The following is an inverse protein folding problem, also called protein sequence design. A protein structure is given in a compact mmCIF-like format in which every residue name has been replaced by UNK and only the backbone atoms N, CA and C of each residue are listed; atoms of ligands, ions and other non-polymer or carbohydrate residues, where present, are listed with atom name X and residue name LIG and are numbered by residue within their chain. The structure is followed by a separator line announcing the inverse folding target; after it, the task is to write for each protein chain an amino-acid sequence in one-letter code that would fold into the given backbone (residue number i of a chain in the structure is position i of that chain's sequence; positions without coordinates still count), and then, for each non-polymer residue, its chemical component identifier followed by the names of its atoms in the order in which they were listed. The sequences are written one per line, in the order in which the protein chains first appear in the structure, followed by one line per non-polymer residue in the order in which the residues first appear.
data_IF_691780597819
#
_entry.id   IF_691780597819
#
_cell.length_a   1.000
_cell.length_b   1.000
_cell.length_c   1.000
_cell.angle_alpha   90.00
_cell.angle_beta   90.00
_cell.angle_gamma   90.00
#
_symmetry.space_group_name_H-M   'P 1'
#
loop_
_entity.id
_entity.type
_entity.pdbx_description
1 polymer ?
#
# COMPACT_ATOMS: atom_id res chain seq x y z
N UNK A 1 -2.92 -33.84 38.98
CA UNK A 1 -4.70 -34.43 38.61
C UNK A 1 -4.60 -33.75 37.87
N UNK A 2 -4.60 -34.72 36.46
CA UNK A 2 -4.89 -33.93 35.47
C UNK A 2 -6.06 -34.75 34.46
N UNK A 3 -6.93 -33.75 34.62
CA UNK A 3 -8.62 -34.37 33.87
C UNK A 3 -7.92 -34.67 32.45
N UNK A 4 -8.83 -35.64 31.83
CA UNK A 4 -8.76 -35.83 29.78
C UNK A 4 -10.11 -35.24 29.89
N UNK A 5 -9.41 -34.12 28.77
CA UNK A 5 -10.61 -33.25 27.79
C UNK A 5 -10.73 -34.43 26.75
N UNK A 6 -11.94 -35.01 26.80
CA UNK A 6 -12.42 -36.07 25.81
C UNK A 6 -12.13 -35.08 24.06
N UNK A 7 -11.12 -35.72 23.16
CA UNK A 7 -11.03 -35.09 21.90
C UNK A 7 -12.45 -35.35 20.83
N UNK A 8 -12.80 -36.20 21.31
CA UNK A 8 -14.44 -36.07 20.67
C UNK A 8 -15.31 -34.91 20.67
N UNK A 9 -15.20 -34.02 21.25
CA UNK A 9 -16.19 -32.86 21.44
C UNK A 9 -15.83 -32.12 20.42
N UNK A 10 -14.61 -31.80 20.08
CA UNK A 10 -13.65 -30.95 19.52
C UNK A 10 -13.53 -30.95 17.36
N UNK A 11 -13.55 -32.44 17.32
CA UNK A 11 -13.91 -33.07 15.50
C UNK A 11 -15.65 -32.77 15.22
N UNK A 12 -16.71 -32.45 16.11
CA UNK A 12 -17.93 -32.06 16.08
C UNK A 12 -18.07 -30.95 15.40
N UNK A 13 -17.19 -29.93 16.54
CA UNK A 13 -17.57 -28.60 16.11
C UNK A 13 -16.97 -28.19 14.63
N UNK A 14 -16.07 -29.04 14.39
CA UNK A 14 -15.45 -28.29 13.23
C UNK A 14 -16.20 -29.19 11.77
N UNK A 15 -17.17 -29.89 12.18
CA UNK A 15 -17.91 -30.30 11.13
C UNK A 15 -19.45 -29.67 10.86
N UNK A 16 -19.81 -29.46 11.99
CA UNK A 16 -20.64 -28.70 11.71
C UNK A 16 -20.79 -27.07 11.47
N UNK A 17 -19.38 -26.70 11.08
CA UNK A 17 -19.17 -25.77 10.22
C UNK A 17 -19.54 -25.21 8.88
N UNK A 18 -18.54 -26.21 8.44
CA UNK A 18 -19.00 -27.10 7.34
C UNK A 18 -20.23 -26.89 6.33
N UNK A 19 -21.41 -27.03 7.11
CA UNK A 19 -22.61 -27.44 6.64
C UNK A 19 -23.22 -26.09 6.75
N UNK A 20 -22.71 -25.01 7.28
CA UNK A 20 -23.19 -23.50 7.44
C UNK A 20 -22.96 -23.06 6.58
N UNK A 21 -21.51 -23.34 5.26
CA UNK A 21 -21.26 -22.28 3.70
C UNK A 21 -22.37 -21.82 3.51
N UNK A 22 -23.14 -21.30 3.81
CA UNK A 22 -24.01 -20.13 3.07
C UNK A 22 -22.86 -19.48 1.66
N UNK A 23 -23.05 -20.10 0.56
CA UNK A 23 -22.50 -19.29 -0.64
C UNK A 23 -22.17 -17.57 -0.67
N UNK A 24 -21.52 -17.38 0.57
CA UNK A 24 -20.63 -16.14 0.56
C UNK A 24 -20.17 -16.06 -0.61
N UNK A 25 -20.78 -15.21 -1.59
CA UNK A 25 -20.77 -14.74 -3.07
C UNK A 25 -19.66 -14.11 -2.81
N UNK A 26 -18.18 -14.60 -2.82
CA UNK A 26 -16.80 -14.09 -2.45
C UNK A 26 -16.54 -12.77 -3.13
N UNK A 27 -16.38 -12.22 -2.76
CA UNK A 27 -15.96 -10.62 -3.33
C UNK A 27 -14.89 -10.45 -4.33
N UNK A 28 -15.22 -10.44 -4.85
CA UNK A 28 -13.70 -10.78 -6.05
C UNK A 28 -13.41 -8.87 -6.09
N UNK A 29 -11.92 -8.82 -6.42
CA UNK A 29 -11.25 -7.75 -6.32
C UNK A 29 -11.50 -7.35 -7.63
N UNK A 30 -11.58 -5.80 -8.28
CA UNK A 30 -11.73 -5.49 -8.87
C UNK A 30 -10.60 -5.14 -9.90
N UNK A 31 -9.32 -5.28 -9.04
CA UNK A 31 -8.18 -5.37 -9.32
C UNK A 31 -7.07 -5.08 -8.43
N UNK A 32 -5.74 -5.22 -8.94
CA UNK A 32 -4.61 -5.17 -8.09
C UNK A 32 -3.69 -4.81 -8.86
N UNK A 33 -3.91 -3.32 -8.60
CA UNK A 33 -3.07 -2.18 -8.56
C UNK A 33 -1.45 -1.79 -8.24
N UNK A 34 -0.26 -1.73 -8.70
CA UNK A 34 0.72 -1.56 -8.22
C UNK A 34 1.29 0.01 -8.65
N UNK A 35 2.23 0.40 -7.90
CA UNK A 35 2.87 1.54 -8.63
C UNK A 35 4.40 1.43 -8.01
N UNK A 36 4.84 2.35 -8.54
CA UNK A 36 5.95 2.33 -8.26
C UNK A 36 7.11 3.52 -8.36
N UNK A 37 8.00 4.63 -7.68
CA UNK A 37 8.67 5.33 -8.03
C UNK A 37 10.06 5.15 -7.94
N UNK A 38 10.94 5.92 -8.25
CA UNK A 38 12.20 5.99 -7.40
C UNK A 38 12.70 7.53 -8.18
N UNK A 39 14.20 8.17 -7.27
CA UNK A 39 14.65 9.36 -7.43
C UNK A 39 15.94 8.86 -6.83
N UNK A 40 17.11 9.35 -7.58
CA UNK A 40 18.46 9.57 -7.65
C UNK A 40 18.80 11.15 -7.41
N UNK A 41 19.05 11.70 -6.06
CA UNK A 41 19.58 13.33 -5.84
C UNK A 41 20.54 13.50 -5.75
N UNK A 42 21.78 14.47 -5.78
CA UNK A 42 22.81 14.97 -5.32
C UNK A 42 22.51 16.46 -4.60
N UNK A 43 23.14 16.69 -3.58
CA UNK A 43 23.46 18.28 -3.13
C UNK A 43 24.50 18.31 -2.46
N UNK A 44 24.54 19.38 -2.12
CA UNK A 44 25.99 19.73 -0.95
C UNK A 44 25.75 19.86 -0.04
N UNK A 45 24.58 19.78 0.69
CA UNK A 45 23.98 19.74 1.90
C UNK A 45 23.75 17.98 2.42
N UNK A 46 22.83 17.16 1.75
CA UNK A 46 22.24 15.87 1.76
C UNK A 46 23.33 15.18 1.21
N UNK A 47 24.14 15.56 0.20
CA UNK A 47 25.46 14.21 -0.60
C UNK A 47 24.49 13.75 -1.38
N UNK A 48 24.77 12.24 -1.94
CA UNK A 48 24.07 11.79 -2.57
C UNK A 48 22.68 10.75 -1.77
N UNK A 49 21.91 10.78 -2.60
CA UNK A 49 20.73 10.20 -1.90
C UNK A 49 19.68 9.36 -3.14
N UNK A 50 19.23 7.90 -2.59
CA UNK A 50 18.43 7.43 -3.09
C UNK A 50 16.83 7.17 -2.68
N UNK A 51 16.25 7.50 -3.23
CA UNK A 51 14.94 7.79 -2.65
C UNK A 51 14.15 6.31 -3.64
N UNK A 52 13.29 5.71 -3.09
CA UNK A 52 12.82 4.73 -4.01
C UNK A 52 10.77 4.01 -2.86
N UNK A 53 10.03 4.06 -3.56
CA UNK A 53 8.79 3.85 -3.14
C UNK A 53 8.16 2.48 -4.16
N UNK A 54 7.61 1.77 -3.67
CA UNK A 54 7.05 0.57 -4.13
C UNK A 54 5.34 0.10 -3.19
N UNK A 55 4.38 0.38 -4.51
CA UNK A 55 3.37 -0.06 -3.74
C UNK A 55 2.38 -1.15 -4.52
N UNK A 56 1.82 -1.68 -3.52
CA UNK A 56 0.53 -3.02 -4.26
C UNK A 56 -0.26 -2.47 -3.86
N UNK A 57 -1.48 -2.51 -4.47
CA UNK A 57 -2.73 -2.28 -4.20
C UNK A 57 -3.83 -3.58 -4.17
N UNK A 58 -5.24 -3.36 -3.45
CA UNK A 58 -6.69 -4.31 -3.99
C UNK A 58 -7.65 -3.29 -4.60
N UNK A 59 -7.84 -2.66 -5.48
CA UNK A 59 -9.12 -2.60 -5.79
C UNK A 59 -10.43 -3.12 -5.53
N UNK A 60 -11.32 -2.39 -4.39
CA UNK A 60 -12.29 -3.44 -3.04
C UNK A 60 -13.72 -3.20 -4.27
N UNK A 61 -13.88 -1.69 -4.13
CA UNK A 61 -15.21 -1.37 -4.86
C UNK A 61 -15.38 -0.12 -5.70
N UNK A 62 -15.76 -0.16 -6.95
CA UNK A 62 -16.66 1.09 -7.49
C UNK A 62 -17.68 1.73 -6.55
N UNK A 63 -17.75 3.19 -6.10
CA UNK A 63 -18.55 3.76 -5.50
C UNK A 63 -19.54 3.91 -6.47
N UNK A 64 -21.03 3.30 -6.13
CA UNK A 64 -22.36 3.60 -7.02
C UNK A 64 -22.84 4.95 -7.75
N UNK A 65 -22.82 5.18 -9.24
CA UNK A 65 -23.17 6.55 -9.87
C UNK A 65 -21.93 7.50 -9.75
N UNK A 66 -20.57 6.19 -9.36
CA UNK A 66 -19.26 7.02 -9.60
C UNK A 66 -18.13 6.34 -10.59
N UNK A 67 -17.29 7.09 -10.90
CA UNK A 67 -15.77 7.17 -11.30
C UNK A 67 -15.20 6.14 -10.39
N UNK A 68 -15.14 6.45 -8.91
CA UNK A 68 -14.43 6.40 -7.81
C UNK A 68 -14.29 5.06 -7.32
N UNK A 69 -13.36 4.58 -7.15
CA UNK A 69 -12.51 3.32 -6.59
C UNK A 69 -12.26 3.24 -5.11
N UNK A 70 -12.73 2.29 -4.35
CA UNK A 70 -12.19 2.45 -2.96
C UNK A 70 -10.79 1.15 -2.96
N UNK A 71 -9.93 1.57 -2.67
CA UNK A 71 -8.68 0.99 -2.91
C UNK A 71 -7.69 0.96 -1.52
N UNK A 72 -7.30 -0.47 -0.84
CA UNK A 72 -6.28 -1.00 0.17
C UNK A 72 -5.24 -0.86 -0.67
N UNK A 73 -3.73 -0.48 0.22
CA UNK A 73 -2.80 -0.57 -0.60
C UNK A 73 -1.68 -1.09 0.66
N UNK A 74 -0.63 -1.48 0.09
CA UNK A 74 0.61 -1.84 1.40
C UNK A 74 1.58 -1.18 0.50
N UNK A 75 2.22 -0.20 0.87
CA UNK A 75 3.88 0.08 0.56
C UNK A 75 4.96 -0.01 1.08
N UNK A 76 5.90 0.44 0.55
CA UNK A 76 7.84 0.33 1.25
C UNK A 76 7.80 1.74 0.61
N UNK A 77 8.19 2.42 1.45
CA UNK A 77 9.27 3.86 1.31
C UNK A 77 10.63 3.39 1.88
N UNK A 78 11.55 4.04 0.95
CA UNK A 78 13.42 3.68 1.70
C UNK A 78 13.87 4.96 0.96
N UNK A 79 15.19 5.70 1.66
CA UNK A 79 15.96 6.55 1.77
C UNK A 79 17.16 5.88 1.98
N UNK A 80 18.38 6.43 1.14
CA UNK A 80 19.55 5.72 1.77
C UNK A 80 20.25 7.20 0.93
N UNK A 81 21.10 7.80 1.75
CA UNK A 81 22.30 8.55 1.97
C UNK A 81 23.94 7.99 2.10
N UNK A 82 24.58 8.76 1.40
CA UNK A 82 25.81 8.19 1.46
C UNK A 82 26.09 9.26 2.54
N UNK A 83 25.63 10.46 3.08
CA UNK A 83 26.03 11.04 4.53
C UNK A 83 25.01 10.24 5.60
N UNK A 84 25.85 9.58 6.39
CA UNK A 84 25.19 8.41 7.78
C UNK A 84 24.44 9.01 8.75
N UNK A 85 25.38 10.50 8.73
CA UNK A 85 24.85 11.50 9.83
C UNK A 85 23.66 11.92 9.75
N UNK A 86 22.96 11.91 8.02
CA UNK A 86 21.42 12.75 8.04
C UNK A 86 20.68 11.56 8.02
N UNK A 87 20.30 11.21 9.33
CA UNK A 87 18.87 10.13 10.30
C UNK A 87 17.60 10.40 8.95
N UNK A 88 17.45 11.12 8.68
CA UNK A 88 15.99 11.88 7.42
C UNK A 88 16.02 11.36 6.77
N UNK A 89 17.75 10.73 5.94
CA UNK A 89 17.79 10.50 4.85
C UNK A 89 18.26 8.92 4.71
N UNK A 90 18.18 8.52 5.99
CA UNK A 90 18.38 6.72 5.66
C UNK A 90 17.65 5.95 6.84
N UNK A 91 16.54 5.39 5.82
CA UNK A 91 15.26 5.05 6.23
C UNK A 91 14.40 4.10 5.81
N UNK A 92 13.77 3.96 6.40
CA UNK A 92 12.75 2.13 5.79
C UNK A 92 11.16 2.74 6.63
N UNK A 93 10.21 2.62 5.18
CA UNK A 93 8.86 3.22 5.63
C UNK A 93 8.12 2.31 5.14
N UNK A 94 7.80 1.20 5.97
CA UNK A 94 6.61 0.02 5.24
C UNK A 94 5.27 0.99 5.81
N UNK A 95 4.30 0.94 4.93
CA UNK A 95 2.99 1.87 4.59
C UNK A 95 2.02 1.11 4.54
N UNK A 96 0.92 1.02 5.23
CA UNK A 96 -0.72 0.65 4.51
C UNK A 96 -1.60 1.92 4.73
N UNK A 97 -2.55 1.69 3.96
CA UNK A 97 -2.83 2.80 3.68
C UNK A 97 -4.70 2.48 3.07
N UNK A 98 -5.62 3.29 2.53
CA UNK A 98 -6.98 3.43 1.99
C UNK A 98 -7.12 4.24 0.77
N UNK A 99 -7.17 4.52 -0.26
CA UNK A 99 -7.43 5.44 -1.17
C UNK A 99 -8.60 5.73 -2.10
N UNK A 100 -9.08 6.64 -2.81
CA UNK A 100 -10.38 6.59 -3.31
C UNK A 100 -9.31 7.29 -4.86
N UNK A 101 -9.72 6.57 -5.77
CA UNK A 101 -9.01 6.33 -6.92
C UNK A 101 -10.44 7.22 -8.27
N UNK A 102 -9.49 8.00 -8.63
CA UNK A 102 -10.17 8.71 -9.69
C UNK A 102 -9.91 8.64 -10.47
N UNK A 103 -10.08 8.16 -12.15
CA UNK A 103 -9.45 8.01 -13.14
C UNK A 103 -9.99 9.00 -13.94
N UNK A 104 -8.69 9.55 -14.88
CA UNK A 104 -9.00 10.74 -15.43
C UNK A 104 -8.91 9.85 -17.13
N UNK A 105 -9.86 10.41 -17.82
CA UNK A 105 -9.46 9.97 -19.16
C UNK A 105 -9.25 10.92 -20.27
N UNK A 106 -8.21 10.97 -20.64
CA UNK A 106 -7.77 11.66 -21.81
C UNK A 106 -7.17 11.26 -23.05
N UNK A 107 -7.49 12.44 -23.98
CA UNK A 107 -7.50 12.12 -25.43
C UNK A 107 -6.20 11.15 -25.49
N UNK A 108 -6.62 10.88 -27.48
CA UNK A 108 -5.49 9.69 -27.92
C UNK A 108 -4.93 8.49 -27.12
N UNK A 109 -5.43 8.02 -26.62
CA UNK A 109 -4.97 6.91 -25.48
C UNK A 109 -4.19 7.18 -24.47
N UNK A 110 -4.25 8.66 -23.69
CA UNK A 110 -3.83 8.89 -22.50
C UNK A 110 -4.34 8.43 -21.44
N UNK A 111 -4.15 8.09 -20.39
CA UNK A 111 -4.64 7.73 -19.07
C UNK A 111 -3.92 8.90 -18.22
N UNK A 112 -5.36 9.41 -17.38
CA UNK A 112 -4.13 9.44 -16.17
C UNK A 112 -5.50 9.33 -14.92
N UNK A 113 -4.92 9.27 -13.27
CA UNK A 113 -5.15 9.31 -12.26
C UNK A 113 -5.24 9.97 -11.10
N UNK A 114 -6.20 10.61 -10.31
CA UNK A 114 -6.02 11.29 -9.32
C UNK A 114 -6.49 10.11 -8.12
N UNK A 115 -5.23 9.72 -6.91
CA UNK A 115 -5.69 9.15 -5.49
C UNK A 115 -5.66 10.00 -4.84
N UNK A 116 -6.63 10.43 -3.66
CA UNK A 116 -6.74 10.92 -2.73
C UNK A 116 -6.93 9.77 -1.43
N UNK A 117 -6.23 9.79 -0.78
CA UNK A 117 -6.27 9.03 0.81
C UNK A 117 -5.60 9.29 1.80
N UNK A 118 -5.40 7.93 2.89
CA UNK A 118 -4.64 8.42 4.02
C UNK A 118 -3.78 6.97 4.64
N UNK A 119 -1.97 7.52 4.76
CA UNK A 119 -1.81 6.19 5.33
C UNK A 119 -1.09 6.55 6.51
N UNK A 120 -0.81 4.92 7.16
CA UNK A 120 0.07 5.33 8.46
C UNK A 120 1.24 4.93 7.79
N UNK A 121 2.68 4.92 8.09
CA UNK A 121 4.07 4.93 7.72
C UNK A 121 4.86 5.08 8.87
N UNK A 122 5.58 3.50 9.45
CA UNK A 122 6.27 3.28 10.63
C UNK A 122 7.50 3.47 9.87
N UNK A 123 8.23 4.33 10.27
CA UNK A 123 9.78 5.29 10.25
C UNK A 123 10.61 4.63 10.85
N UNK A 124 11.72 3.66 10.53
CA UNK A 124 12.74 3.14 11.02
C UNK A 124 13.98 3.29 9.90
N UNK A 125 14.54 4.35 11.64
CA UNK A 125 16.01 4.61 11.05
C UNK A 125 17.12 3.89 11.08
N UNK A 126 18.09 3.78 10.58
CA UNK A 126 19.24 2.64 10.47
C UNK A 126 20.54 3.47 10.50
N UNK A 127 20.43 4.45 10.61
CA UNK A 127 22.03 5.56 10.59
C UNK A 127 21.87 5.80 11.80
N UNK A 128 20.90 5.85 12.71
CA UNK A 128 21.64 6.51 14.17
C UNK A 128 20.31 5.37 15.18
N UNK A 129 20.45 6.07 16.88
CA UNK A 129 19.71 6.19 17.93
C UNK A 129 18.58 6.37 17.59
N UNK A 130 17.82 7.13 16.79
CA UNK A 130 16.78 7.98 16.54
C UNK A 130 15.69 6.73 16.57
N UNK A 131 14.58 6.85 17.55
CA UNK A 131 13.26 6.25 17.75
C UNK A 131 12.31 6.12 16.01
N UNK A 132 11.89 5.01 16.54
CA UNK A 132 11.34 4.84 15.37
C UNK A 132 9.77 5.80 16.03
N UNK A 133 9.15 6.16 14.00
CA UNK A 133 7.98 6.86 14.47
C UNK A 133 7.10 6.28 13.72
N UNK A 134 5.60 6.54 14.02
CA UNK A 134 4.56 6.45 13.90
C UNK A 134 3.85 7.80 12.93
N UNK A 135 3.74 7.51 11.67
CA UNK A 135 3.39 8.97 10.88
C UNK A 135 2.04 8.69 10.49
N UNK A 136 0.74 9.40 10.39
CA UNK A 136 -0.66 9.55 9.88
C UNK A 136 -0.34 10.80 8.60
N UNK A 137 -0.79 10.35 7.12
CA UNK A 137 0.04 10.96 6.70
C UNK A 137 -2.05 11.31 5.40
N UNK A 138 -2.12 12.06 4.97
CA UNK A 138 -3.55 12.33 4.60
C UNK A 138 -2.78 12.89 2.86
N UNK A 139 -3.21 12.45 1.72
CA UNK A 139 -2.22 12.61 0.50
C UNK A 139 -3.44 12.38 -0.48
N UNK A 140 -2.76 13.67 -1.34
CA UNK A 140 -3.32 14.02 -2.66
C UNK A 140 -2.08 13.05 -3.54
N UNK A 141 -2.17 12.31 -4.62
CA UNK A 141 -1.08 11.61 -5.73
C UNK A 141 -2.02 11.92 -7.32
N UNK A 142 -1.09 12.32 -8.18
CA UNK A 142 -1.53 12.52 -9.71
C UNK A 142 -0.68 11.67 -10.15
N UNK A 143 -1.10 10.64 -11.28
CA UNK A 143 -0.51 10.23 -12.35
C UNK A 143 -0.65 10.46 -13.66
N UNK A 144 0.57 10.97 -14.70
CA UNK A 144 -0.43 10.64 -16.25
C UNK A 144 0.62 9.81 -17.07
N UNK A 145 -0.22 8.90 -17.85
CA UNK A 145 0.54 8.24 -19.03
C UNK A 145 -0.07 7.88 -19.98
N UNK A 146 0.46 7.34 -21.46
CA UNK A 146 0.00 7.35 -22.30
C UNK A 146 1.06 6.45 -23.30
N UNK A 147 0.45 5.80 -24.45
CA UNK A 147 1.02 4.74 -25.54
C UNK A 147 1.69 6.09 -26.06
N UNK A 148 3.62 5.96 -26.04
CA UNK A 148 3.92 6.80 -26.68
C UNK A 148 3.87 5.92 -28.35
N UNK A 149 3.27 5.11 -29.13
CA UNK A 149 3.46 4.51 -30.18
C UNK A 149 2.23 5.32 -31.14
N UNK A 150 1.34 6.09 -30.12
CA UNK A 150 -0.19 6.79 -30.57
C UNK A 150 0.57 8.41 -30.61
N UNK A 151 1.52 8.79 -31.86
CA UNK A 151 1.40 10.08 -32.63
C UNK A 151 0.46 10.23 -33.94
#
# INVERSE_FOLDING_TARGET
MLRRVSVGCIVATLLAASSLATRASAWEPLGYPYSTWGEISRSEIEGLKLDGYGEQGIDVLRIPNSRLILNFFSGLRFTESDRHEDVWNNKIAPTIGTKLKVPIALPAGHWGQLDIGIRGERVFHHASHAHDTLEMIVFARWGFGGDWKKK
#
